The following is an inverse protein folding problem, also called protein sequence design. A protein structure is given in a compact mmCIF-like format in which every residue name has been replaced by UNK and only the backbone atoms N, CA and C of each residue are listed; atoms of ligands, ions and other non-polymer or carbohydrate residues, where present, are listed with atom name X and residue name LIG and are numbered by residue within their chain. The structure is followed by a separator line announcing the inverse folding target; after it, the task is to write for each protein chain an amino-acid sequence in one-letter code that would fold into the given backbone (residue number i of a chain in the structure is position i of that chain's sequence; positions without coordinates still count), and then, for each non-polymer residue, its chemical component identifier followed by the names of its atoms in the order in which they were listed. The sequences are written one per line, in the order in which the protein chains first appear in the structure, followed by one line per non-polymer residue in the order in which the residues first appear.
data_IF_569267587811
#
_entry.id   IF_569267587811
#
_cell.length_a   1.000
_cell.length_b   1.000
_cell.length_c   1.000
_cell.angle_alpha   90.00
_cell.angle_beta   90.00
_cell.angle_gamma   90.00
#
_symmetry.space_group_name_H-M   'P 1'
#
loop_
_entity.id
_entity.type
_entity.pdbx_description
1 polymer ?
#
# COMPACT_ATOMS: atom_id res chain seq x y z
N UNK A 1 -16.94 37.88 42.51
CA UNK A 1 -17.24 37.02 41.54
C UNK A 1 -17.37 37.49 40.28
N UNK A 2 -17.06 37.88 39.40
CA UNK A 2 -17.42 37.28 37.98
C UNK A 2 -16.81 36.86 37.03
N UNK A 3 -16.97 35.64 36.00
CA UNK A 3 -16.21 34.91 35.31
C UNK A 3 -15.72 35.31 33.82
N UNK A 4 -14.21 35.83 33.70
CA UNK A 4 -13.67 36.05 32.76
C UNK A 4 -14.17 34.85 31.27
N UNK A 5 -15.05 34.83 30.62
CA UNK A 5 -15.12 33.95 29.28
C UNK A 5 -14.19 34.13 28.30
N UNK A 6 -13.77 33.33 27.82
CA UNK A 6 -12.30 33.31 27.04
C UNK A 6 -13.02 32.27 26.03
N UNK A 7 -13.47 33.38 25.10
CA UNK A 7 -14.27 32.65 23.99
C UNK A 7 -12.97 31.48 22.76
N UNK A 8 -12.54 30.64 22.63
CA UNK A 8 -11.81 30.27 21.72
C UNK A 8 -12.84 30.07 20.19
N UNK A 9 -12.69 31.09 19.49
CA UNK A 9 -13.49 31.09 17.86
C UNK A 9 -13.12 29.91 16.95
N UNK A 10 -13.24 28.29 17.05
CA UNK A 10 -12.96 27.44 16.65
C UNK A 10 -13.27 27.76 15.03
N UNK A 11 -12.94 28.50 14.33
CA UNK A 11 -13.63 28.26 12.58
C UNK A 11 -12.71 27.05 12.03
N UNK A 12 -14.21 26.45 11.92
CA UNK A 12 -14.48 25.25 11.18
C UNK A 12 -14.22 25.44 9.42
N UNK A 13 -13.17 25.58 9.04
CA UNK A 13 -13.52 25.35 7.40
C UNK A 13 -13.25 24.06 7.27
N UNK A 14 -14.91 23.71 6.27
CA UNK A 14 -15.13 22.81 5.80
C UNK A 14 -14.40 22.66 4.30
N UNK A 15 -13.23 22.62 4.26
CA UNK A 15 -12.50 22.22 2.45
C UNK A 15 -13.61 20.94 2.48
N UNK A 16 -14.00 20.89 1.22
CA UNK A 16 -14.79 20.06 0.32
C UNK A 16 -13.47 19.12 -0.52
N UNK A 17 -12.52 18.42 0.57
CA UNK A 17 -11.21 17.67 -0.21
C UNK A 17 -12.11 16.71 -1.03
N UNK A 18 -12.01 16.26 -2.41
CA UNK A 18 -12.00 15.35 -2.72
C UNK A 18 -10.73 14.43 -2.86
N UNK A 19 -11.44 12.96 -2.51
CA UNK A 19 -10.57 11.98 -2.16
C UNK A 19 -10.70 11.09 -3.56
N UNK A 20 -9.56 11.11 -4.38
CA UNK A 20 -8.77 10.12 -5.49
C UNK A 20 -8.44 8.97 -4.70
N UNK A 21 -9.64 7.46 -5.46
CA UNK A 21 -9.28 6.45 -4.54
C UNK A 21 -8.29 5.56 -5.98
N UNK A 22 -6.87 4.93 -5.66
CA UNK A 22 -5.88 4.43 -6.73
C UNK A 22 -6.15 2.84 -6.43
N UNK A 23 -6.63 2.04 -7.19
CA UNK A 23 -6.67 0.86 -7.09
C UNK A 23 -4.73 0.14 -7.03
N UNK A 24 -4.86 -0.52 -6.10
CA UNK A 24 -3.50 -0.92 -6.17
C UNK A 24 -3.17 -2.35 -6.07
N UNK A 25 -4.34 -3.28 -6.52
CA UNK A 25 -4.81 -5.20 -6.06
C UNK A 25 -4.79 -5.34 -7.89
N UNK A 26 -3.92 -6.63 -8.11
CA UNK A 26 -4.47 -7.13 -9.30
C UNK A 26 -5.42 -7.88 -9.22
N UNK A 27 -6.45 -8.44 -10.32
CA UNK A 27 -7.67 -9.16 -10.08
C UNK A 27 -7.12 -10.58 -9.84
N UNK A 28 -7.66 -11.19 -8.67
CA UNK A 28 -7.89 -12.63 -7.61
C UNK A 28 -8.24 -13.63 -8.90
N UNK A 29 -7.49 -14.55 -9.40
CA UNK A 29 -8.30 -15.44 -10.32
C UNK A 29 -7.07 -16.73 -10.42
N UNK A 30 -7.70 -17.47 -11.41
CA UNK A 30 -6.73 -18.86 -11.73
C UNK A 30 -5.45 -18.16 -12.78
N UNK A 31 -5.23 -17.35 -13.19
CA UNK A 31 -4.12 -16.82 -13.68
C UNK A 31 -3.63 -16.07 -12.70
N UNK A 32 -3.83 -15.71 -11.62
CA UNK A 32 -2.60 -15.68 -10.45
C UNK A 32 -1.66 -16.20 -9.99
N UNK A 33 -0.28 -15.26 -10.18
CA UNK A 33 0.59 -15.94 -9.63
C UNK A 33 0.80 -16.75 -8.36
N UNK A 34 1.79 -17.63 -7.96
CA UNK A 34 1.67 -18.00 -6.41
C UNK A 34 2.95 -18.78 -7.03
N UNK A 35 3.70 -18.86 -5.51
CA UNK A 35 5.21 -19.45 -5.95
C UNK A 35 4.80 -21.05 -5.52
N UNK A 36 6.55 -21.93 -5.89
CA UNK A 36 6.24 -23.35 -5.71
C UNK A 36 5.52 -24.37 -6.42
N UNK A 37 4.76 -23.91 -7.82
CA UNK A 37 3.89 -24.45 -8.06
C UNK A 37 2.54 -24.86 -7.29
N UNK A 38 2.39 -24.20 -6.45
CA UNK A 38 1.16 -24.17 -5.51
C UNK A 38 -0.03 -24.18 -6.14
N UNK A 39 -1.11 -24.99 -6.20
CA UNK A 39 -2.84 -24.49 -6.20
C UNK A 39 -2.62 -23.24 -6.91
N UNK A 40 -3.69 -23.15 -7.50
CA UNK A 40 -3.50 -22.17 -8.45
C UNK A 40 -5.19 -21.77 -7.99
N UNK A 41 -5.74 -20.25 -7.15
CA UNK A 41 -6.82 -20.04 -6.91
C UNK A 41 -8.04 -20.63 -8.15
N UNK A 42 -9.04 -20.97 -7.12
CA UNK A 42 -9.87 -21.79 -7.54
C UNK A 42 -11.81 -21.51 -7.18
N UNK A 43 -12.32 -20.60 -7.69
CA UNK A 43 -14.40 -20.81 -7.42
C UNK A 43 -14.80 -21.96 -7.77
N UNK A 44 -15.59 -22.43 -7.22
CA UNK A 44 -16.29 -23.42 -6.93
C UNK A 44 -17.43 -22.66 -6.98
N UNK A 45 -18.92 -22.73 -7.52
CA UNK A 45 -19.63 -22.35 -7.49
C UNK A 45 -20.82 -23.31 -6.70
N UNK A 46 -21.28 -22.95 -5.60
CA UNK A 46 -21.98 -23.85 -4.72
C UNK A 46 -23.48 -24.05 -4.70
N UNK A 47 -24.29 -22.92 -5.61
CA UNK A 47 -25.58 -22.86 -5.55
C UNK A 47 -25.63 -21.41 -6.90
N UNK A 48 -26.68 -21.78 -8.05
CA UNK A 48 -27.36 -20.84 -8.85
C UNK A 48 -28.44 -21.15 -9.40
N UNK A 49 -29.22 -20.24 -9.18
CA UNK A 49 -30.61 -20.31 -9.53
C UNK A 49 -31.69 -18.90 -8.54
N UNK A 50 -32.90 -19.58 -8.69
CA UNK A 50 -34.18 -18.74 -9.10
C UNK A 50 -34.38 -19.14 -7.24
N UNK A 51 -33.92 -18.28 -6.22
CA UNK A 51 -34.75 -18.71 -4.95
C UNK A 51 -36.50 -18.30 -4.86
N UNK A 52 -36.74 -17.51 -5.39
CA UNK A 52 -37.95 -16.97 -5.17
C UNK A 52 -38.29 -16.47 -6.71
N UNK A 53 -40.07 -16.15 -7.83
CA UNK A 53 -40.17 -16.14 -8.81
C UNK A 53 -39.45 -14.76 -8.56
N UNK A 54 -38.70 -14.02 -9.51
CA UNK A 54 -37.15 -12.86 -9.80
C UNK A 54 -36.75 -12.94 -8.56
N UNK A 55 -35.55 -13.70 -8.34
CA UNK A 55 -34.99 -13.44 -6.70
C UNK A 55 -33.69 -14.39 -7.65
N UNK A 56 -33.04 -14.30 -8.09
CA UNK A 56 -31.57 -14.88 -8.34
C UNK A 56 -30.51 -14.65 -7.17
N UNK A 57 -29.93 -15.80 -6.89
CA UNK A 57 -28.87 -16.26 -6.34
C UNK A 57 -27.79 -16.88 -6.28
N UNK A 58 -26.94 -16.58 -6.69
CA UNK A 58 -25.47 -17.30 -7.09
C UNK A 58 -24.91 -17.45 -5.44
N UNK A 59 -23.96 -18.60 -4.62
CA UNK A 59 -23.10 -18.53 -4.06
C UNK A 59 -21.92 -19.61 -4.63
N UNK A 60 -20.62 -19.24 -4.13
CA UNK A 60 -19.74 -20.09 -4.08
C UNK A 60 -18.97 -20.66 -2.96
N UNK A 61 -17.56 -21.48 -3.25
CA UNK A 61 -16.39 -21.43 -2.11
C UNK A 61 -15.02 -21.23 -3.25
N UNK A 62 -14.46 -21.01 -2.20
CA UNK A 62 -12.69 -20.88 -3.15
C UNK A 62 -11.96 -21.02 -2.43
N UNK A 63 -10.50 -21.60 -3.19
CA UNK A 63 -9.30 -21.78 -2.24
C UNK A 63 -8.35 -20.55 -2.92
N UNK A 64 -7.83 -19.91 -1.83
CA UNK A 64 -6.37 -19.38 -2.44
C UNK A 64 -5.13 -19.50 -1.58
N UNK A 65 -4.03 -20.02 -1.99
CA UNK A 65 -2.83 -19.99 -1.04
C UNK A 65 -2.60 -18.63 -0.32
N UNK A 66 -1.88 -17.96 0.82
CA UNK A 66 -1.58 -17.65 1.85
C UNK A 66 -0.90 -16.00 0.61
N UNK A 67 0.23 -16.89 0.32
CA UNK A 67 1.21 -15.74 -0.65
C UNK A 67 1.11 -15.71 -2.01
N UNK A 68 0.04 -15.07 -2.74
CA UNK A 68 -0.72 -14.92 -3.86
C UNK A 68 -1.06 -13.74 -4.10
N UNK A 69 -1.30 -13.19 -5.67
CA UNK A 69 -1.25 -12.28 -5.95
C UNK A 69 -0.97 -10.79 -4.93
N UNK A 70 -1.64 -9.75 -5.18
CA UNK A 70 -1.05 -8.88 -4.51
C UNK A 70 -1.81 -9.28 -2.98
N UNK A 71 -1.11 -9.11 -1.84
CA UNK A 71 -0.69 -10.05 -0.53
C UNK A 71 -0.37 -9.10 0.40
N UNK A 72 -0.40 -9.23 2.02
CA UNK A 72 0.17 -8.68 2.96
C UNK A 72 1.02 -9.72 3.59
N UNK A 73 2.43 -9.45 3.67
CA UNK A 73 3.16 -10.60 5.00
C UNK A 73 2.76 -10.63 6.59
N UNK A 74 2.53 -11.40 7.30
CA UNK A 74 2.38 -11.17 8.53
C UNK A 74 4.09 -11.31 9.18
N UNK A 75 4.37 -10.86 10.41
CA UNK A 75 5.62 -11.41 11.37
C UNK A 75 5.95 -12.71 11.49
N UNK A 76 4.45 -13.88 11.77
CA UNK A 76 4.75 -15.28 11.76
C UNK A 76 5.13 -15.48 10.24
N UNK A 77 4.59 -15.14 9.49
CA UNK A 77 5.79 -15.78 8.17
C UNK A 77 6.99 -16.43 8.08
N UNK A 78 7.84 -15.40 8.74
CA UNK A 78 9.53 -15.49 8.87
C UNK A 78 10.28 -15.75 10.31
N UNK A 79 8.86 -15.52 11.80
CA UNK A 79 9.49 -14.93 12.90
C UNK A 79 8.50 -16.68 13.90
N UNK A 80 9.45 -17.92 14.39
CA UNK A 80 8.44 -18.61 15.59
C UNK A 80 7.73 -17.81 16.34
N UNK A 81 6.76 -18.12 16.63
CA UNK A 81 5.83 -17.57 17.61
C UNK A 81 5.47 -15.63 17.01
N UNK A 82 5.78 -15.46 15.90
CA UNK A 82 5.51 -13.72 15.81
C UNK A 82 4.01 -14.26 15.43
N UNK A 83 3.06 -12.81 15.01
CA UNK A 83 2.16 -12.30 14.85
C UNK A 83 1.28 -12.28 13.63
N UNK A 84 0.58 -12.93 13.79
CA UNK A 84 -0.44 -13.48 12.86
C UNK A 84 -1.97 -12.07 12.01
N UNK A 85 -2.01 -12.19 11.31
CA UNK A 85 -2.39 -11.10 10.21
C UNK A 85 -4.15 -10.56 11.20
N UNK A 86 -4.62 -11.88 12.08
CA UNK A 86 -5.45 -11.32 12.36
C UNK A 86 -5.38 -10.83 13.89
N UNK A 87 -4.09 -10.53 14.33
CA UNK A 87 -3.87 -10.15 15.59
C UNK A 87 -3.40 -8.53 15.20
N UNK A 88 -2.59 -8.17 13.83
CA UNK A 88 -2.02 -6.93 13.70
C UNK A 88 -3.35 -5.86 14.20
N UNK A 89 -2.70 -4.75 14.97
CA UNK A 89 -3.51 -3.41 14.64
C UNK A 89 -3.62 -3.09 13.30
N UNK A 90 -4.71 -2.68 13.16
CA UNK A 90 -5.39 -2.24 11.87
C UNK A 90 -4.40 -0.74 11.34
N UNK A 91 -4.03 -0.04 12.52
CA UNK A 91 -3.25 1.29 11.95
C UNK A 91 -2.35 1.20 11.32
N UNK A 92 -1.48 -0.60 11.60
CA UNK A 92 -0.55 -0.82 11.03
C UNK A 92 -0.81 -1.14 9.65
N UNK A 93 -1.79 -0.78 9.07
CA UNK A 93 -2.33 -1.02 7.32
C UNK A 93 -2.99 -0.41 6.94
N UNK A 94 -3.27 0.55 7.29
CA UNK A 94 -3.44 2.10 7.05
C UNK A 94 -2.51 3.27 7.64
N UNK A 95 -2.18 3.32 6.85
CA UNK A 95 -0.62 4.51 7.27
C UNK A 95 0.24 5.33 5.75
N UNK A 96 0.46 6.31 6.65
CA UNK A 96 1.19 7.26 5.40
C UNK A 96 2.17 6.81 4.45
N UNK A 97 1.81 7.01 2.89
CA UNK A 97 2.77 6.46 1.64
C UNK A 97 3.66 7.30 1.25
N UNK A 98 4.83 6.85 0.58
CA UNK A 98 5.40 7.42 0.06
C UNK A 98 5.74 6.69 -1.09
N UNK A 99 6.29 7.13 -2.86
CA UNK A 99 6.15 5.94 -3.69
C UNK A 99 7.72 6.45 -4.52
N UNK A 100 8.46 5.69 -4.56
CA UNK A 100 10.14 5.54 -4.03
C UNK A 100 10.04 5.11 -6.15
N UNK A 101 9.96 6.12 -7.68
CA UNK A 101 9.87 4.97 -8.75
C UNK A 101 11.59 5.04 -9.22
N UNK A 102 11.28 3.55 -9.96
CA UNK A 102 12.84 3.25 -10.09
C UNK A 102 12.34 2.03 -11.28
N UNK A 103 11.11 2.41 -12.25
CA UNK A 103 10.88 1.86 -13.62
C UNK A 103 11.81 1.69 -14.53
N UNK A 104 12.19 3.16 -14.72
CA UNK A 104 13.42 3.06 -15.44
C UNK A 104 14.87 2.61 -15.62
N UNK A 105 15.15 2.40 -14.25
CA UNK A 105 16.18 1.27 -14.08
C UNK A 105 15.94 0.47 -14.21
N UNK A 106 14.87 -0.33 -13.92
CA UNK A 106 14.47 -1.97 -13.90
C UNK A 106 14.08 -1.87 -15.10
N UNK A 107 13.51 -1.52 -16.36
CA UNK A 107 13.87 -1.47 -17.58
C UNK A 107 14.47 -1.83 -18.08
N UNK A 108 15.89 -0.64 -17.71
CA UNK A 108 17.81 -1.05 -18.54
C UNK A 108 17.97 -1.98 -18.11
N UNK A 109 17.94 -2.48 -16.91
CA UNK A 109 18.23 -3.77 -15.83
C UNK A 109 17.31 -4.39 -15.49
N UNK A 110 16.97 -5.60 -15.80
CA UNK A 110 15.66 -6.60 -14.88
C UNK A 110 16.25 -6.99 -13.57
N UNK A 111 17.58 -6.88 -12.90
CA UNK A 111 18.20 -7.11 -12.29
C UNK A 111 18.42 -6.29 -11.12
N UNK A 112 17.87 -5.03 -11.47
CA UNK A 112 18.03 -4.03 -11.05
C UNK A 112 18.10 -4.00 -8.99
N UNK A 113 19.01 -3.16 -8.38
CA UNK A 113 19.20 -2.99 -6.91
C UNK A 113 19.07 -1.83 -6.44
N UNK A 114 18.22 -1.31 -5.78
CA UNK A 114 17.52 0.06 -5.45
C UNK A 114 18.97 -0.18 -4.25
N UNK A 115 19.34 0.92 -4.23
CA UNK A 115 20.63 1.09 -3.27
C UNK A 115 20.37 2.62 -2.48
N UNK A 116 20.74 2.71 -1.52
CA UNK A 116 20.76 3.81 -0.85
C UNK A 116 20.66 5.07 -0.97
N UNK A 117 21.64 5.46 -1.70
CA UNK A 117 21.84 6.59 -2.76
C UNK A 117 20.26 7.12 -3.57
N UNK A 118 19.96 6.20 -4.38
CA UNK A 118 18.11 6.31 -4.70
C UNK A 118 17.57 6.74 -3.86
N UNK A 119 17.62 6.52 -2.92
CA UNK A 119 16.81 6.25 -1.43
C UNK A 119 17.19 7.70 -1.23
N UNK A 120 18.05 8.09 -0.94
CA UNK A 120 18.33 9.49 -0.51
C UNK A 120 18.40 10.94 -1.27
N UNK A 121 18.18 10.75 -2.59
CA UNK A 121 18.19 11.28 -3.87
C UNK A 121 16.42 11.67 -3.92
N UNK A 122 15.89 10.43 -3.65
CA UNK A 122 14.25 10.61 -3.54
C UNK A 122 14.03 11.27 -2.55
N UNK A 123 14.81 11.08 -1.39
CA UNK A 123 14.16 12.43 -0.15
C UNK A 123 14.91 14.04 -0.28
N UNK A 124 15.85 14.03 -1.21
CA UNK A 124 16.15 15.65 -1.37
C UNK A 124 15.16 15.98 -2.25
N UNK A 125 14.36 15.01 -2.82
CA UNK A 125 13.27 16.16 -3.68
C UNK A 125 12.23 15.90 -2.96
N UNK A 126 11.71 14.61 -2.54
CA UNK A 126 10.04 15.07 -2.18
C UNK A 126 9.88 14.95 -0.36
N UNK A 127 11.55 15.41 0.38
CA UNK A 127 11.00 15.41 2.12
C UNK A 127 12.00 14.08 2.21
N UNK A 128 12.07 14.13 3.93
CA UNK A 128 12.68 12.65 4.36
C UNK A 128 11.02 11.52 4.20
N UNK A 129 11.50 10.57 4.50
CA UNK A 129 10.51 9.33 4.38
C UNK A 129 9.65 9.33 6.04
N UNK A 130 8.58 9.81 6.19
CA UNK A 130 7.54 10.05 7.51
C UNK A 130 8.17 8.39 8.17
N UNK A 131 8.54 8.65 9.98
CA UNK A 131 8.25 7.45 10.37
C UNK A 131 6.70 6.40 10.30
N UNK A 132 6.99 5.37 10.42
CA UNK A 132 6.03 4.27 10.23
C UNK A 132 5.29 4.75 8.68
N UNK A 133 6.00 4.87 7.91
CA UNK A 133 5.37 4.87 6.35
C UNK A 133 4.86 3.39 5.96
N UNK A 134 4.35 3.47 5.15
CA UNK A 134 4.35 2.56 4.03
C UNK A 134 5.69 3.41 3.00
N UNK A 135 6.11 2.59 2.06
CA UNK A 135 7.28 2.77 1.12
C UNK A 135 7.03 1.90 0.55
N UNK A 136 6.67 2.10 -0.44
CA UNK A 136 6.13 1.55 -2.27
C UNK A 136 7.27 2.00 -3.16
N UNK A 137 7.62 0.59 -3.77
CA UNK A 137 8.66 0.45 -4.94
C UNK A 137 8.24 0.31 -5.99
N UNK A 138 7.97 1.49 -7.12
CA UNK A 138 7.44 1.11 -8.35
C UNK A 138 8.69 0.56 -9.17
N UNK A 139 8.82 -0.25 -10.04
CA UNK A 139 9.54 -1.09 -11.26
C UNK A 139 8.91 -1.09 -12.10
N UNK A 140 7.60 -0.46 -12.05
CA UNK A 140 6.94 -0.77 -13.61
C UNK A 140 6.77 -2.37 -14.09
N UNK A 141 7.01 -3.13 -13.06
CA UNK A 141 6.96 -4.81 -13.17
C UNK A 141 5.35 -5.40 -13.21
N UNK A 142 4.46 -4.37 -12.44
CA UNK A 142 2.77 -4.74 -12.73
C UNK A 142 2.53 -5.24 -14.08
N UNK A 143 3.07 -4.59 -15.07
CA UNK A 143 3.03 -4.52 -16.53
C UNK A 143 3.24 -6.06 -17.15
N UNK A 144 4.13 -6.83 -16.75
CA UNK A 144 4.65 -8.19 -16.51
C UNK A 144 3.51 -9.22 -16.22
N UNK A 145 3.16 -8.88 -14.92
CA UNK A 145 2.35 -9.71 -14.43
C UNK A 145 1.44 -10.98 -14.93
N UNK A 146 0.51 -11.17 -15.98
CA UNK A 146 -0.02 -11.90 -16.76
C UNK A 146 1.32 -12.84 -17.88
N UNK A 147 1.96 -12.65 -17.35
CA UNK A 147 2.97 -13.07 -18.37
C UNK A 147 4.28 -13.66 -17.33
N UNK A 148 4.08 -14.99 -16.62
CA UNK A 148 5.12 -15.66 -15.80
C UNK A 148 6.42 -15.55 -16.05
N UNK A 149 6.97 -16.02 -17.09
CA UNK A 149 8.14 -15.66 -17.80
C UNK A 149 8.49 -14.65 -17.87
N UNK A 150 8.05 -13.47 -18.39
CA UNK A 150 9.01 -11.95 -18.60
C UNK A 150 8.68 -11.43 -16.67
N UNK A 151 7.65 -12.15 -15.67
CA UNK A 151 7.20 -11.73 -14.52
C UNK A 151 8.26 -11.67 -13.84
N UNK A 152 9.17 -13.17 -13.93
CA UNK A 152 9.96 -13.94 -12.83
C UNK A 152 11.35 -13.75 -13.81
N UNK A 153 11.43 -13.22 -15.02
CA UNK A 153 12.67 -13.38 -16.33
C UNK A 153 13.35 -14.88 -16.48
N UNK A 154 12.50 -15.55 -15.91
CA UNK A 154 13.31 -17.17 -16.54
C UNK A 154 11.94 -17.97 -16.69
N UNK A 155 12.38 -19.26 -17.60
CA UNK A 155 11.43 -20.52 -17.40
C UNK A 155 11.08 -21.33 -16.39
N UNK A 156 12.34 -21.28 -15.55
CA UNK A 156 12.56 -22.37 -14.46
C UNK A 156 11.87 -21.81 -13.34
N UNK A 157 11.21 -22.82 -12.38
CA UNK A 157 10.32 -22.76 -11.51
C UNK A 157 11.14 -22.89 -10.60
N UNK A 158 12.02 -22.63 -10.37
CA UNK A 158 13.10 -22.36 -9.03
C UNK A 158 13.53 -20.91 -8.90
N UNK A 159 12.93 -20.18 -7.43
CA UNK A 159 12.92 -18.83 -7.23
C UNK A 159 14.27 -18.64 -7.18
N UNK A 160 15.29 -19.57 -7.01
CA UNK A 160 16.82 -19.05 -7.11
C UNK A 160 17.35 -18.95 -8.71
N UNK A 161 16.54 -19.00 -9.32
CA UNK A 161 17.04 -18.60 -10.65
C UNK A 161 15.93 -17.28 -11.29
N UNK A 162 15.14 -16.77 -10.88
CA UNK A 162 14.24 -15.54 -10.53
C UNK A 162 15.27 -14.15 -10.87
N UNK A 163 15.07 -13.31 -12.13
CA UNK A 163 15.39 -12.16 -12.44
C UNK A 163 14.35 -11.23 -12.46
N UNK A 164 14.26 -10.12 -11.20
CA UNK A 164 13.53 -9.13 -11.48
C UNK A 164 14.70 -8.14 -10.56
N UNK A 165 13.54 -7.02 -10.14
CA UNK A 165 14.32 -5.26 -9.81
C UNK A 165 13.89 -5.87 -8.14
N UNK A 166 15.14 -5.43 -7.60
CA UNK A 166 14.69 -5.56 -5.70
C UNK A 166 15.81 -4.24 -4.97
N UNK A 167 15.11 -4.60 -3.91
CA UNK A 167 15.97 -3.90 -3.39
C UNK A 167 17.15 -4.38 -2.73
N UNK A 168 18.25 -3.67 -2.71
CA UNK A 168 19.55 -3.91 -1.89
C UNK A 168 19.63 -4.30 -0.29
N UNK A 169 20.04 -5.28 0.33
CA UNK A 169 20.33 -5.79 1.50
C UNK A 169 20.56 -4.21 2.32
N UNK A 170 21.20 -3.53 1.97
CA UNK A 170 21.74 -2.50 2.14
C UNK A 170 20.55 -1.19 2.29
N UNK A 171 19.91 -1.11 1.43
CA UNK A 171 18.90 0.15 1.09
C UNK A 171 17.67 -0.47 1.86
N UNK A 172 17.43 -1.92 2.02
CA UNK A 172 16.29 -2.41 3.12
C UNK A 172 16.72 -2.34 4.02
N UNK A 173 18.07 -2.15 4.70
CA UNK A 173 18.43 -2.29 6.24
C UNK A 173 18.49 -0.31 6.66
N UNK A 174 18.65 0.54 5.84
CA UNK A 174 18.82 1.29 5.91
C UNK A 174 17.13 2.34 6.20
N UNK A 175 16.36 1.61 5.14
CA UNK A 175 15.28 1.95 5.69
C UNK A 175 14.38 1.45 6.76
N UNK A 176 15.06 0.24 7.61
CA UNK A 176 14.52 0.10 8.82
C UNK A 176 15.00 0.58 9.60
N UNK A 177 16.50 1.27 9.61
CA UNK A 177 17.58 1.63 10.70
C UNK A 177 17.13 2.67 11.03
N UNK A 178 16.76 3.39 9.66
CA UNK A 178 17.17 5.15 10.07
C UNK A 178 15.77 5.79 9.31
N UNK A 179 14.53 4.95 8.57
CA UNK A 179 13.36 5.39 9.02
C UNK A 179 12.50 4.91 9.28
N UNK A 180 12.58 3.68 10.06
CA UNK A 180 11.71 3.32 10.76
C UNK A 180 10.14 3.11 10.50
N UNK A 181 10.34 2.29 8.70
CA UNK A 181 9.30 1.95 8.00
C UNK A 181 7.90 1.36 8.32
N UNK A 182 6.92 1.09 8.55
CA UNK A 182 6.25 -0.01 8.99
C UNK A 182 5.86 -0.95 7.72
N UNK A 183 5.60 -0.63 6.48
CA UNK A 183 5.29 -1.58 5.38
C UNK A 183 6.32 -0.89 4.39
N UNK A 184 7.05 -2.12 3.92
CA UNK A 184 7.46 -2.23 2.18
C UNK A 184 6.98 -2.85 1.16
N UNK A 185 6.92 -2.30 0.51
CA UNK A 185 5.80 -2.52 -1.32
C UNK A 185 6.93 -2.42 -2.20
N UNK A 186 6.21 -3.52 -2.81
CA UNK A 186 6.82 -3.85 -4.03
C UNK A 186 5.53 -4.19 -5.12
N UNK A 187 6.13 -3.85 -6.40
CA UNK A 187 5.19 -4.32 -7.67
C UNK A 187 5.74 -5.62 -8.03
N UNK A 188 6.77 -6.00 -7.74
CA UNK A 188 7.70 -7.64 -7.82
C UNK A 188 7.17 -8.89 -7.41
N UNK A 189 7.54 -9.86 -7.09
CA UNK A 189 7.04 -11.54 -6.62
C UNK A 189 7.80 -10.89 -5.30
N UNK A 190 8.32 -10.05 -4.98
CA UNK A 190 9.63 -9.91 -3.64
C UNK A 190 10.55 -8.68 -4.01
N UNK A 191 10.39 -8.54 -2.34
CA UNK A 191 11.67 -7.50 -1.93
C UNK A 191 12.91 -7.52 -2.48
N UNK A 192 12.70 -8.84 -2.70
CA UNK A 192 14.69 -9.49 -2.55
C UNK A 192 14.97 -10.76 -3.00
N UNK A 193 15.83 -11.06 -3.88
CA UNK A 193 16.26 -12.59 -4.60
C UNK A 193 16.22 -13.39 -3.78
N UNK A 194 16.00 -14.62 -3.49
CA UNK A 194 16.66 -15.60 -2.89
C UNK A 194 17.61 -16.09 -3.46
N UNK A 195 18.96 -16.56 -3.48
CA UNK A 195 20.09 -17.58 -3.78
C UNK A 195 20.21 -18.56 -3.29
N UNK A 196 20.74 -19.62 -3.77
CA UNK A 196 20.82 -21.01 -3.19
C UNK A 196 21.95 -21.01 -2.87
N UNK A 197 22.80 -19.63 -3.30
CA UNK A 197 24.75 -19.69 -2.36
C UNK A 197 25.06 -18.58 -1.65
N UNK A 198 24.01 -17.67 -0.93
CA UNK A 198 23.56 -16.38 -0.53
C UNK A 198 23.10 -16.48 1.01
N UNK A 199 23.61 -16.30 2.06
CA UNK A 199 22.89 -16.80 3.51
C UNK A 199 22.49 -15.52 3.47
N UNK A 200 22.03 -14.08 2.57
CA UNK A 200 21.39 -13.09 2.77
C UNK A 200 20.19 -13.06 2.29
N UNK A 201 19.71 -14.40 1.44
CA UNK A 201 18.60 -14.75 0.85
C UNK A 201 17.02 -14.26 1.21
N UNK A 202 16.79 -14.11 2.34
CA UNK A 202 15.60 -13.75 2.88
C UNK A 202 15.86 -12.55 3.84
N UNK A 203 17.01 -11.84 3.70
CA UNK A 203 17.33 -10.34 4.78
C UNK A 203 16.52 -9.64 4.80
N UNK A 204 15.57 -9.81 4.06
CA UNK A 204 14.44 -8.13 4.11
C UNK A 204 13.54 -8.96 5.02
N UNK A 205 13.38 -10.18 4.79
CA UNK A 205 11.71 -10.48 5.02
C UNK A 205 12.23 -11.02 6.45
N UNK A 206 13.56 -11.39 6.63
CA UNK A 206 13.85 -12.00 8.22
C UNK A 206 14.14 -10.62 9.45
N UNK A 207 14.29 -9.73 8.54
CA UNK A 207 14.81 -8.09 9.26
C UNK A 207 13.31 -7.55 9.45
N UNK A 208 12.24 -7.52 8.69
CA UNK A 208 11.05 -6.61 8.72
C UNK A 208 9.93 -7.58 9.64
N UNK A 209 10.07 -8.74 9.22
CA UNK A 209 8.77 -9.44 9.73
C UNK A 209 9.06 -10.24 11.04
N UNK A 210 10.41 -10.21 11.71
CA UNK A 210 11.06 -10.74 12.62
C UNK A 210 10.32 -9.46 13.96
N UNK A 211 10.62 -8.05 13.33
CA UNK A 211 10.67 -6.84 14.18
C UNK A 211 9.16 -6.13 13.54
N UNK A 212 8.04 -6.93 13.62
CA UNK A 212 6.82 -6.59 13.38
C UNK A 212 6.50 -5.53 12.16
N UNK A 213 7.32 -5.62 11.04
CA UNK A 213 7.11 -4.74 9.81
C UNK A 213 6.67 -5.51 8.77
N UNK A 214 5.41 -4.81 8.55
CA UNK A 214 4.98 -5.81 6.59
C UNK A 214 5.68 -5.51 6.08
N UNK A 215 5.57 -6.29 4.97
CA UNK A 215 5.69 -6.79 3.64
C UNK A 215 4.24 -6.64 2.48
N UNK A 216 4.41 -6.00 1.95
CA UNK A 216 3.23 -6.39 0.34
C UNK A 216 3.79 -6.42 -0.80
N UNK A 217 3.90 -7.21 -1.46
CA UNK A 217 4.24 -7.74 -2.67
C UNK A 217 3.41 -7.66 -3.99
N UNK A 218 3.50 -8.10 -5.52
CA UNK A 218 2.88 -7.60 -6.06
C UNK A 218 1.71 -6.76 -6.22
N UNK A 219 2.09 -5.66 -6.24
CA UNK A 219 1.23 -4.02 -5.94
C UNK A 219 1.10 -3.88 -7.55
N UNK A 220 -0.11 -3.72 -7.88
CA UNK A 220 -0.52 -3.27 -9.22
C UNK A 220 -0.58 -1.87 -9.09
N UNK A 221 -0.51 -0.84 -10.47
CA UNK A 221 -0.39 0.19 -11.20
C UNK A 221 -0.35 1.18 -9.90
N UNK A 222 1.27 1.23 -9.45
CA UNK A 222 1.98 2.04 -8.61
C UNK A 222 2.68 3.18 -9.11
N UNK A 223 2.38 2.82 -10.66
CA UNK A 223 2.84 4.27 -11.55
C UNK A 223 2.08 5.30 -10.99
N UNK A 224 0.77 5.05 -10.86
CA UNK A 224 -0.27 6.36 -10.46
C UNK A 224 -0.37 7.23 -9.16
N UNK A 225 0.41 6.22 -8.26
CA UNK A 225 0.70 7.01 -7.01
C UNK A 225 1.44 8.37 -7.42
N UNK A 226 1.17 9.30 -6.20
CA UNK A 226 1.83 10.56 -6.39
C UNK A 226 3.25 9.83 -5.97
N UNK A 227 4.31 10.97 -5.92
CA UNK A 227 5.41 10.54 -4.93
C UNK A 227 5.36 10.15 -3.22
N UNK A 228 4.46 11.60 -2.95
CA UNK A 228 4.26 11.71 -1.22
C UNK A 228 2.69 12.39 -1.38
N UNK A 229 2.18 12.42 -0.14
CA UNK A 229 0.52 12.83 0.00
C UNK A 229 -0.24 11.94 -0.34
N UNK A 230 0.12 10.68 0.22
CA UNK A 230 -1.10 9.36 -0.04
C UNK A 230 -1.28 8.83 1.18
N UNK A 231 -2.76 8.18 1.70
CA UNK A 231 -2.80 7.39 2.86
C UNK A 231 -2.99 5.85 1.77
N UNK A 232 -1.92 4.79 2.05
CA UNK A 232 -1.92 3.61 1.49
C UNK A 232 -2.49 3.09 2.88
N UNK A 233 -3.72 2.15 2.06
CA UNK A 233 -4.31 1.06 2.19
C UNK A 233 -4.06 -0.70 2.34
N UNK A 234 -3.81 -1.56 2.79
CA UNK A 234 -3.98 -2.82 2.63
C UNK A 234 -4.42 -3.93 4.39
N UNK A 235 -5.24 -3.46 4.21
CA UNK A 235 -6.29 -4.71 5.57
C UNK A 235 -6.30 -5.52 4.86
N UNK A 236 -5.73 -6.60 5.82
CA UNK A 236 -5.99 -8.27 5.12
C UNK A 236 -7.17 -8.44 5.77
N UNK A 237 -7.96 -9.94 5.30
CA UNK A 237 -9.18 -10.22 5.54
C UNK A 237 -8.46 -10.83 6.78
N UNK A 238 -9.46 -10.84 8.59
CA UNK A 238 -8.90 -11.59 8.98
C UNK A 238 -9.35 -12.92 9.75
N UNK A 239 -8.34 -13.43 8.51
CA UNK A 239 -8.38 -14.49 8.77
C UNK A 239 -7.67 -15.78 10.18
N UNK A 240 -8.04 -16.39 11.10
CA UNK A 240 -7.07 -17.04 12.42
C UNK A 240 -6.10 -17.81 11.80
N UNK A 241 -4.55 -16.74 12.20
CA UNK A 241 -3.53 -17.82 12.26
C UNK A 241 -2.91 -17.76 10.98
N UNK A 242 -3.53 -16.56 9.83
CA UNK A 242 -3.23 -16.38 8.55
C UNK A 242 -1.98 -15.47 8.76
N UNK A 243 -0.65 -16.03 7.64
CA UNK A 243 0.33 -15.91 7.78
C UNK A 243 1.12 -14.76 6.60
N UNK A 244 0.00 -14.72 5.63
CA UNK A 244 -0.05 -14.31 4.43
C UNK A 244 -1.22 -14.14 4.05
N UNK A 245 -1.83 -12.97 3.49
CA UNK A 245 -3.11 -12.98 3.07
C UNK A 245 -3.60 -12.30 1.95
N UNK A 246 -4.23 -12.58 1.00
CA UNK A 246 -4.89 -11.22 -0.30
C UNK A 246 -5.10 -10.33 0.58
N UNK A 247 -4.74 -9.03 -0.16
CA UNK A 247 -5.10 -7.83 0.43
C UNK A 247 -6.10 -6.95 -1.25
N UNK A 248 -7.35 -6.19 -0.85
CA UNK A 248 -7.66 -5.22 -1.72
C UNK A 248 -6.60 -3.70 -1.20
N UNK A 249 -5.57 -3.94 -1.79
CA UNK A 249 -4.38 -2.55 -1.30
C UNK A 249 -5.40 -1.21 -2.69
N UNK A 250 -5.39 -0.46 -1.99
CA UNK A 250 -5.61 1.28 -2.50
C UNK A 250 -4.58 1.93 -1.98
N UNK A 251 -4.74 3.16 -2.32
CA UNK A 251 -3.91 4.39 -2.00
C UNK A 251 -5.27 5.41 -2.22
N UNK A 252 -5.53 6.10 -0.97
CA UNK A 252 -6.52 7.82 -1.31
C UNK A 252 -5.42 8.48 -1.33
N UNK A 253 -5.42 9.60 -2.30
CA UNK A 253 -4.37 10.63 -2.15
C UNK A 253 -6.05 12.01 -2.55
N UNK A 254 -5.65 13.31 -1.40
CA UNK A 254 -6.40 14.21 -1.82
C UNK A 254 -6.31 15.53 -2.31
N UNK A 255 -6.66 16.15 -3.08
CA UNK A 255 -6.26 17.01 -3.48
C UNK A 255 -5.85 18.44 -3.81
N UNK A 256 -4.62 18.74 -3.91
CA UNK A 256 -3.49 19.65 -3.53
C UNK A 256 -4.62 20.84 -3.55
N UNK A 257 -5.31 21.54 -4.58
CA UNK A 257 -5.94 21.98 -4.92
C UNK A 257 -6.96 23.12 -4.03
N UNK A 258 -7.22 22.08 -2.98
CA UNK A 258 -7.66 23.01 -1.34
C UNK A 258 -7.13 23.28 -0.23
N UNK A 259 -5.50 23.41 -0.79
CA UNK A 259 -4.89 24.18 0.37
C UNK A 259 -4.19 25.25 -0.33
N UNK A 260 -3.87 24.89 -1.55
CA UNK A 260 -2.61 26.54 -1.81
C UNK A 260 -3.54 27.73 -2.20
N UNK A 261 -4.82 27.62 -2.24
CA UNK A 261 -6.20 29.17 -1.92
C UNK A 261 -6.34 29.34 0.11
N UNK A 262 -5.34 29.01 0.49
CA UNK A 262 -5.70 28.77 1.79
C UNK A 262 -4.37 29.15 2.64
N UNK A 263 -3.60 30.95 2.22
CA UNK A 263 -2.73 31.05 2.31
C UNK A 263 -2.33 32.43 2.02
N UNK A 264 -3.18 33.18 2.10
CA UNK A 264 -3.00 34.70 2.57
C UNK A 264 -3.85 35.20 3.44
N UNK A 265 -3.38 35.00 4.50
CA UNK A 265 -4.15 36.19 5.99
C UNK A 265 -3.41 37.18 6.07
N UNK A 266 -3.36 38.38 5.23
CA UNK A 266 -2.81 39.54 5.04
C UNK A 266 -3.60 40.04 6.64
N UNK A 267 -3.17 40.16 7.50
CA UNK A 267 -3.02 41.46 9.07
C UNK A 267 -3.68 42.83 8.34
N UNK A 268 -5.10 42.60 7.75
CA UNK A 268 -5.75 43.86 8.14
C UNK A 268 -6.39 44.23 9.33
N UNK A 269 -6.16 45.28 9.93
CA UNK A 269 -7.21 45.80 11.21
C UNK A 269 -8.63 45.79 10.95
N UNK A 270 -9.19 46.08 11.94
CA UNK A 270 -10.62 46.28 12.14
C UNK A 270 -11.78 45.20 11.71
N UNK A 271 -12.75 45.36 13.15
CA UNK A 271 -13.35 43.94 13.36
C UNK A 271 -14.97 43.78 13.15
N UNK A 272 -15.35 45.01 12.38
CA UNK A 272 -16.88 45.05 12.09
C UNK A 272 -17.34 44.38 11.09
N UNK A 273 -16.45 43.64 10.17
CA UNK A 273 -17.33 42.89 9.08
C UNK A 273 -18.00 41.90 8.80
N UNK A 274 -17.83 41.19 10.44
CA UNK A 274 -18.26 39.11 10.19
C UNK A 274 -19.82 39.01 10.64
N UNK A 275 -20.30 39.77 10.46
CA UNK A 275 -22.03 39.45 9.92
C UNK A 275 -22.97 38.67 9.37
N UNK A 276 -22.14 38.68 8.05
CA UNK A 276 -22.82 38.82 6.65
C UNK A 276 -22.98 37.19 5.93
N UNK A 277 -21.77 36.34 6.52
CA UNK A 277 -21.33 35.56 5.58
C UNK A 277 -21.68 33.84 6.18
N UNK A 278 -22.28 33.78 7.41
CA UNK A 278 -22.54 32.60 8.12
C UNK A 278 -23.71 31.75 7.43
N UNK A 279 -24.66 32.71 6.85
CA UNK A 279 -26.09 32.19 6.54
C UNK A 279 -26.55 31.79 5.16
N UNK A 280 -25.27 31.40 4.27
CA UNK A 280 -25.44 30.89 2.87
C UNK A 280 -24.84 29.69 2.56
N UNK A 281 -24.66 29.10 3.57
CA UNK A 281 -24.14 27.66 3.34
C UNK A 281 -25.15 26.53 4.37
N UNK A 282 -25.85 27.13 4.72
CA UNK A 282 -27.33 25.49 5.05
C UNK A 282 -28.24 25.53 4.31
N UNK A 283 -28.39 25.91 2.78
CA UNK A 283 -29.28 25.82 2.13
C UNK A 283 -29.13 24.73 0.99
N UNK A 284 -27.92 23.86 1.01
CA UNK A 284 -27.73 22.26 0.04
C UNK A 284 -27.16 21.37 0.32
N UNK A 285 -28.38 20.98 1.48
CA UNK A 285 -28.34 19.02 2.01
C UNK A 285 -29.59 18.59 2.13
N UNK A 286 -30.50 19.48 1.36
CA UNK A 286 -32.16 18.78 1.29
C UNK A 286 -32.13 18.83 0.03
N UNK A 287 -31.54 17.94 -1.23
CA UNK A 287 -31.93 16.98 -2.18
C UNK A 287 -30.47 16.68 -2.84
N UNK A 288 -30.31 15.26 -2.67
CA UNK A 288 -29.62 14.37 -3.18
C UNK A 288 -29.74 12.72 -2.76
#
# INVERSE_FOLDING_TARGET
MNYQSQFLLLTLLVIATQAKLIDLSHKHSSDTMTLFNSPRFNRTTTFVGDILPGVYAESGQYFSVEHSGTHIDAPSHFSKGGQTLDNIPLEHTVIEGVMIDCSNEAKIRPNYLVSVQKIREWEQQHGQIPKEAAVIFNFGWSSKYNNPTAYVGTASSEFSDFVFPTLSPEAGLWLYEERSIRILGTDTISPEIVSKNNKKSTFIHTKYLTNDRLIIENLFNTESLPATGFRFHASPVKFVGGTGVQVRAYAMTYDQAGMNSCLVVHPVGNLKTYALLSMLSVTLLSTL
#
